data_IF_945848877847
#
_entry.id   IF_945848877847
#
_cell.length_a   1.000
_cell.length_b   1.000
_cell.length_c   1.000
_cell.angle_alpha   90.00
_cell.angle_beta   90.00
_cell.angle_gamma   90.00
#
_symmetry.space_group_name_H-M   'P 1'
#
loop_
_entity.id
_entity.type
_entity.pdbx_description
1 polymer ?
#
# COMPACT_ATOMS: atom_id res chain seq x y z
N UNK A 1 -3.05 26.11 -7.39
CA UNK A 1 -2.99 24.70 -7.34
C UNK A 1 -1.82 24.49 -7.26
N UNK A 2 -0.63 24.58 -7.20
CA UNK A 2 0.67 24.07 -8.04
C UNK A 2 1.92 23.96 -6.87
N UNK A 3 1.66 24.37 -5.33
CA UNK A 3 2.53 24.67 -4.24
C UNK A 3 2.49 23.39 -3.70
N UNK A 4 1.00 22.74 -3.54
CA UNK A 4 0.77 21.94 -2.08
C UNK A 4 1.16 20.32 -2.61
N UNK A 5 0.89 20.13 -4.13
CA UNK A 5 1.34 18.86 -4.69
C UNK A 5 2.43 18.56 -4.78
N UNK A 6 3.41 19.14 -4.49
CA UNK A 6 5.02 19.29 -4.15
C UNK A 6 5.87 18.76 -2.74
N UNK A 7 4.89 18.81 -1.49
CA UNK A 7 5.00 18.15 -0.06
C UNK A 7 5.22 17.15 -0.03
N UNK A 8 4.55 15.70 -0.54
CA UNK A 8 4.07 15.07 0.16
C UNK A 8 4.26 13.65 -0.61
N UNK A 9 5.21 13.73 -2.04
CA UNK A 9 5.68 12.52 -2.47
C UNK A 9 6.68 11.97 -1.43
N UNK A 10 7.02 10.70 -0.39
CA UNK A 10 7.50 10.22 -0.05
C UNK A 10 8.99 10.70 -0.51
N UNK A 11 9.86 11.01 0.42
CA UNK A 11 11.48 11.98 0.06
C UNK A 11 12.31 10.89 -1.15
N UNK A 12 11.70 9.92 -0.69
CA UNK A 12 12.45 8.46 -1.92
C UNK A 12 11.93 9.15 -3.81
N UNK A 13 11.06 9.97 -3.77
CA UNK A 13 10.36 9.83 -5.14
C UNK A 13 11.39 11.40 -5.57
N UNK A 14 11.25 12.50 -4.20
CA UNK A 14 12.01 13.23 -4.94
C UNK A 14 13.12 12.96 -5.56
N UNK A 15 13.86 12.60 -4.93
CA UNK A 15 15.56 12.16 -5.80
C UNK A 15 15.38 11.48 -7.00
N UNK A 16 14.45 11.07 -7.39
CA UNK A 16 14.59 10.75 -8.53
C UNK A 16 14.19 11.72 -9.84
N UNK A 17 13.64 12.31 -8.88
CA UNK A 17 13.19 13.93 -10.09
C UNK A 17 14.81 14.65 -10.22
N UNK A 18 15.77 14.59 -9.16
CA UNK A 18 16.82 15.57 -9.21
C UNK A 18 18.06 14.81 -9.92
N UNK A 19 17.88 13.52 -10.08
CA UNK A 19 19.00 12.86 -10.32
C UNK A 19 19.29 13.08 -12.11
N UNK A 20 18.42 13.36 -12.78
CA UNK A 20 18.19 13.43 -14.38
C UNK A 20 18.82 14.54 -14.63
N UNK A 21 19.63 15.54 -14.20
CA UNK A 21 20.01 16.48 -14.69
C UNK A 21 21.20 16.94 -14.29
N UNK A 22 22.02 16.25 -13.91
CA UNK A 22 23.97 16.36 -13.34
C UNK A 22 23.85 17.59 -12.48
N UNK A 23 23.03 18.38 -12.05
CA UNK A 23 23.30 19.48 -10.76
C UNK A 23 22.49 18.82 -9.69
N UNK A 24 23.63 19.17 -8.68
CA UNK A 24 22.28 18.90 -7.37
C UNK A 24 22.95 20.70 -6.73
N UNK A 25 21.56 21.16 -6.84
CA UNK A 25 21.66 22.75 -6.33
C UNK A 25 21.31 22.42 -4.65
N UNK A 26 22.11 22.84 -3.76
CA UNK A 26 21.69 22.47 -2.39
C UNK A 26 20.91 24.36 -2.14
N UNK A 27 19.74 23.55 -2.06
CA UNK A 27 18.57 24.94 -1.37
C UNK A 27 18.86 25.38 -0.11
N UNK A 28 19.79 26.40 -0.11
CA UNK A 28 19.84 27.05 1.01
C UNK A 28 18.60 27.48 1.72
N UNK A 29 18.15 27.06 3.28
CA UNK A 29 16.86 28.05 3.86
C UNK A 29 17.23 29.37 3.79
N UNK A 30 16.14 30.27 3.44
CA UNK A 30 16.10 31.83 4.27
C UNK A 30 16.15 31.71 5.58
N UNK A 31 17.13 32.63 6.06
CA UNK A 31 16.83 33.04 7.17
C UNK A 31 15.94 33.69 7.85
N UNK A 32 14.94 33.76 8.83
CA UNK A 32 13.97 34.58 8.89
C UNK A 32 14.02 35.15 10.27
N UNK A 33 15.35 36.42 9.93
CA UNK A 33 14.89 37.25 11.00
C UNK A 33 15.58 38.81 10.08
N UNK A 34 14.31 39.18 9.52
CA UNK A 34 14.28 41.27 9.82
C UNK A 34 13.20 41.11 9.51
N UNK A 35 12.67 41.87 10.68
CA UNK A 35 11.49 43.26 10.52
C UNK A 35 11.65 44.37 9.11
N UNK A 36 11.08 44.56 8.52
CA UNK A 36 10.71 46.16 7.94
C UNK A 36 9.03 46.21 7.81
N UNK A 37 9.20 47.39 8.04
CA UNK A 37 7.88 48.33 8.20
C UNK A 37 6.94 48.61 6.85
N UNK A 38 5.85 48.74 6.89
CA UNK A 38 4.62 49.53 6.43
C UNK A 38 5.32 50.52 5.03
N UNK A 39 4.66 50.19 4.23
CA UNK A 39 3.98 51.12 3.28
C UNK A 39 2.99 50.87 2.32
N UNK A 40 2.31 52.08 1.95
CA UNK A 40 0.83 51.88 1.45
C UNK A 40 0.99 51.62 -0.14
N UNK A 41 -0.17 51.24 -0.76
CA UNK A 41 -1.26 51.91 -1.79
C UNK A 41 -0.10 51.07 -3.45
N UNK A 42 -1.31 50.60 -3.82
CA UNK A 42 -1.69 50.58 -5.18
C UNK A 42 -2.99 49.44 -5.38
N UNK A 43 -4.23 49.65 -6.19
CA UNK A 43 -5.13 48.95 -6.19
C UNK A 43 -4.92 48.33 -7.75
N UNK A 44 -5.18 47.08 -7.97
CA UNK A 44 -5.60 46.21 -8.86
C UNK A 44 -6.63 45.48 -8.93
N UNK A 45 -7.70 45.70 -9.36
CA UNK A 45 -9.16 45.05 -9.39
C UNK A 45 -8.93 43.70 -9.63
N UNK A 46 -9.38 42.79 -8.80
CA UNK A 46 -9.63 41.32 -9.05
C UNK A 46 -11.11 40.79 -9.63
N UNK A 47 -11.42 40.04 -10.72
CA UNK A 47 -12.38 39.65 -11.24
C UNK A 47 -13.39 38.71 -10.21
N UNK A 48 -14.40 38.94 -10.15
CA UNK A 48 -15.48 38.19 -9.18
C UNK A 48 -15.72 36.81 -9.94
N UNK A 49 -15.51 35.84 -8.79
CA UNK A 49 -15.53 34.45 -8.87
C UNK A 49 -17.10 34.15 -8.89
N UNK A 50 -17.99 34.94 -8.90
CA UNK A 50 -19.47 34.31 -9.32
C UNK A 50 -19.66 34.62 -11.11
N UNK A 51 -18.65 34.38 -12.02
CA UNK A 51 -18.94 35.30 -13.46
C UNK A 51 -18.27 33.87 -14.15
N UNK A 52 -16.86 33.02 -13.16
CA UNK A 52 -16.54 31.58 -13.95
C UNK A 52 -17.50 30.16 -13.76
N UNK A 53 -18.19 30.56 -12.89
CA UNK A 53 -19.21 29.30 -12.41
C UNK A 53 -20.61 29.41 -13.49
N UNK A 54 -21.23 30.43 -13.92
CA UNK A 54 -22.05 30.51 -15.13
C UNK A 54 -21.37 30.01 -16.62
N UNK A 55 -20.35 29.99 -16.68
CA UNK A 55 -20.02 29.51 -18.22
C UNK A 55 -19.91 28.22 -18.67
N UNK A 56 -19.51 27.55 -17.26
CA UNK A 56 -19.38 26.01 -17.42
C UNK A 56 -21.32 25.26 -17.03
N UNK A 57 -22.11 25.70 -16.60
CA UNK A 57 -23.03 25.01 -16.74
C UNK A 57 -24.16 25.36 -18.30
N UNK A 58 -23.38 26.47 -18.92
CA UNK A 58 -24.42 26.60 -20.23
C UNK A 58 -23.57 25.48 -21.53
N UNK A 59 -22.46 25.44 -21.41
CA UNK A 59 -22.05 24.00 -22.18
C UNK A 59 -22.48 22.68 -21.90
N UNK A 60 -23.24 21.75 -21.27
CA UNK A 60 -23.58 21.05 -21.28
C UNK A 60 -25.02 20.67 -21.41
N UNK A 61 -25.73 22.17 -21.70
CA UNK A 61 -27.14 21.94 -22.08
C UNK A 61 -27.08 21.59 -23.47
N UNK A 62 -26.50 22.10 -24.10
CA UNK A 62 -26.37 22.29 -25.65
C UNK A 62 -26.14 20.68 -26.74
N UNK A 63 -25.94 19.79 -26.00
CA UNK A 63 -25.63 18.30 -26.41
C UNK A 63 -26.49 17.33 -26.34
N UNK A 64 -27.90 17.07 -26.22
CA UNK A 64 -28.63 16.72 -25.52
C UNK A 64 -29.71 17.27 -26.50
N UNK A 65 -30.34 18.10 -27.57
CA UNK A 65 -31.21 18.79 -27.94
C UNK A 65 -30.73 17.81 -29.53
N UNK A 66 -30.40 17.64 -29.90
CA UNK A 66 -29.74 16.97 -31.36
C UNK A 66 -30.20 15.13 -31.64
N UNK A 67 -31.01 14.67 -30.78
CA UNK A 67 -30.92 13.60 -31.30
C UNK A 67 -32.14 12.91 -30.79
N UNK A 68 -33.43 13.93 -31.15
CA UNK A 68 -34.57 13.49 -31.20
C UNK A 68 -35.12 14.39 -32.76
N UNK A 69 -35.02 13.53 -33.60
CA UNK A 69 -35.86 14.01 -35.02
C UNK A 69 -36.91 12.87 -34.81
N UNK A 70 -37.97 12.83 -35.01
CA UNK A 70 -38.89 11.90 -35.51
C UNK A 70 -39.19 12.18 -37.29
N UNK A 71 -39.00 11.04 -37.78
CA UNK A 71 -39.83 11.26 -39.19
C UNK A 71 -40.59 9.83 -38.49
N UNK A 72 -41.85 10.52 -39.60
CA UNK A 72 -43.07 9.42 -39.68
C UNK A 72 -43.11 8.66 -41.36
N UNK A 73 -43.30 7.80 -41.33
CA UNK A 73 -44.60 7.51 -42.72
C UNK A 73 -43.76 5.99 -43.56
N UNK A 74 -44.25 5.10 -43.65
CA UNK A 74 -44.99 4.30 -44.20
C UNK A 74 -43.94 2.86 -44.24
N UNK A 75 -45.45 1.90 -43.76
CA UNK A 75 -45.02 0.43 -43.70
C UNK A 75 -44.09 -0.20 -45.23
N UNK A 76 -43.48 -1.23 -44.97
CA UNK A 76 -42.68 -2.26 -44.72
C UNK A 76 -43.03 -3.06 -44.44
N UNK A 77 -43.70 -4.48 -44.80
CA UNK A 77 -44.05 -5.59 -44.43
C UNK A 77 -42.42 -6.37 -44.53
N UNK A 78 -41.64 -7.12 -43.23
CA UNK A 78 -40.31 -7.82 -42.99
C UNK A 78 -41.12 -8.96 -42.51
N UNK A 79 -40.46 -10.07 -43.64
CA UNK A 79 -40.58 -11.20 -42.75
C UNK A 79 -39.52 -11.65 -42.38
N UNK A 80 -39.80 -12.24 -40.88
CA UNK A 80 -38.51 -13.00 -39.67
C UNK A 80 -37.57 -13.24 -40.77
N UNK A 81 -36.27 -13.01 -40.81
CA UNK A 81 -35.26 -13.33 -41.28
C UNK A 81 -33.92 -13.81 -39.77
N UNK A 82 -33.90 -14.77 -39.55
CA UNK A 82 -33.42 -15.75 -38.73
C UNK A 82 -33.11 -15.11 -37.29
N UNK A 83 -33.10 -15.60 -36.26
CA UNK A 83 -32.19 -15.20 -35.14
C UNK A 83 -30.90 -15.38 -35.27
N UNK A 84 -30.44 -14.37 -35.27
CA UNK A 84 -28.70 -14.17 -35.07
C UNK A 84 -28.76 -14.56 -33.31
N UNK A 85 -27.39 -15.97 -33.38
CA UNK A 85 -27.06 -16.33 -32.32
C UNK A 85 -26.74 -15.36 -31.20
N UNK A 86 -27.20 -15.01 -30.27
CA UNK A 86 -26.88 -14.37 -29.10
C UNK A 86 -25.53 -14.88 -28.54
N UNK A 87 -24.45 -13.94 -28.79
CA UNK A 87 -23.04 -14.62 -28.23
C UNK A 87 -23.49 -13.94 -26.78
N UNK A 88 -23.81 -15.15 -25.95
CA UNK A 88 -23.57 -15.56 -24.52
C UNK A 88 -22.36 -15.28 -24.85
N UNK A 89 -21.76 -14.05 -23.92
CA UNK A 89 -19.69 -14.08 -23.34
C UNK A 89 -20.12 -15.36 -22.53
N UNK A 90 -19.47 -16.46 -22.87
CA UNK A 90 -19.23 -17.56 -22.24
C UNK A 90 -18.79 -16.62 -20.97
N UNK A 91 -19.00 -16.93 -19.76
CA UNK A 91 -18.38 -17.01 -18.73
C UNK A 91 -16.77 -17.61 -18.44
N UNK A 92 -16.28 -16.52 -18.89
CA UNK A 92 -14.86 -17.13 -18.70
C UNK A 92 -14.61 -17.82 -17.38
N UNK A 93 -14.25 -18.61 -16.89
CA UNK A 93 -13.93 -19.53 -15.73
C UNK A 93 -13.00 -18.69 -15.08
N UNK A 94 -12.94 -18.15 -13.90
CA UNK A 94 -11.54 -17.11 -13.79
C UNK A 94 -11.06 -18.03 -12.79
N UNK A 95 -9.75 -17.35 -12.98
CA UNK A 95 -8.52 -18.54 -12.75
C UNK A 95 -8.75 -18.64 -10.92
N UNK A 96 -8.83 -19.69 -10.34
CA UNK A 96 -8.61 -19.55 -9.36
C UNK A 96 -7.01 -18.93 -8.30
N UNK A 97 -7.85 -18.05 -7.59
CA UNK A 97 -6.90 -17.13 -6.47
C UNK A 97 -5.59 -18.52 -6.14
N UNK A 98 -4.29 -17.79 -6.24
CA UNK A 98 -3.30 -18.10 -5.52
C UNK A 98 -3.41 -17.52 -3.66
N UNK A 99 -3.42 -19.03 -3.09
CA UNK A 99 -3.56 -18.61 -1.47
C UNK A 99 -2.06 -18.12 -1.18
N UNK A 100 -1.99 -16.68 -0.46
CA UNK A 100 -0.63 -15.99 -0.13
C UNK A 100 -0.43 -17.15 1.64
N UNK A 101 0.72 -16.97 2.01
CA UNK A 101 1.04 -17.38 2.72
C UNK A 101 0.79 -16.44 4.09
N UNK A 102 0.30 -17.15 5.65
CA UNK A 102 0.05 -16.41 6.83
C UNK A 102 0.78 -15.51 7.29
N UNK A 103 2.07 -15.13 6.80
CA UNK A 103 2.97 -13.91 7.18
C UNK A 103 3.67 -13.79 6.01
N UNK A 104 3.70 -12.17 5.63
CA UNK A 104 4.74 -11.97 4.70
C UNK A 104 6.23 -11.43 5.10
N UNK A 105 7.57 -10.98 4.45
CA UNK A 105 8.51 -10.28 5.08
C UNK A 105 8.25 -8.52 4.52
N UNK A 106 7.75 -7.65 5.42
CA UNK A 106 8.15 -6.55 4.23
C UNK A 106 9.74 -5.99 4.40
N UNK A 107 9.70 -6.00 2.85
CA UNK A 107 11.59 -5.08 2.38
C UNK A 107 11.56 -4.09 2.51
N UNK A 108 10.74 -3.05 2.79
CA UNK A 108 10.62 -1.62 2.71
C UNK A 108 11.97 -0.91 2.94
N UNK A 109 12.67 -1.43 4.43
CA UNK A 109 14.16 -1.22 4.72
C UNK A 109 15.25 -1.71 4.30
N UNK A 110 14.95 -2.35 3.15
CA UNK A 110 15.98 -2.80 2.48
C UNK A 110 16.40 -2.00 0.99
N UNK A 111 17.42 -1.76 1.70
CA UNK A 111 17.98 -0.47 0.65
C UNK A 111 17.29 1.21 0.46
N UNK A 112 16.90 1.54 1.55
CA UNK A 112 16.25 2.55 2.37
C UNK A 112 16.88 3.47 2.81
N UNK A 113 17.71 4.29 2.14
CA UNK A 113 18.61 5.22 3.17
C UNK A 113 18.10 6.44 3.87
N UNK A 114 17.31 6.69 3.08
CA UNK A 114 16.53 8.58 3.20
C UNK A 114 15.48 8.54 4.71
N UNK A 115 14.87 6.87 4.63
CA UNK A 115 14.05 7.16 5.84
C UNK A 115 14.39 6.07 6.71
N UNK A 116 14.98 4.95 6.44
CA UNK A 116 15.26 3.77 7.30
C UNK A 116 16.91 3.67 7.14
N UNK A 117 17.52 4.33 7.12
CA UNK A 117 19.15 4.35 7.16
C UNK A 117 19.76 3.59 6.63
N UNK A 118 19.36 2.95 5.69
CA UNK A 118 20.25 1.71 5.46
C UNK A 118 21.82 2.15 4.46
N UNK A 119 22.87 1.37 4.41
CA UNK A 119 23.93 1.33 4.02
C UNK A 119 24.08 -0.03 3.56
N UNK A 120 25.44 0.26 2.56
CA UNK A 120 25.30 -1.24 2.06
C UNK A 120 26.35 -2.29 3.35
N UNK A 121 26.29 -1.74 4.06
CA UNK A 121 27.22 -3.11 5.28
C UNK A 121 26.40 -3.57 5.75
N UNK A 122 25.26 -3.51 5.74
CA UNK A 122 23.70 -3.89 6.38
C UNK A 122 23.28 -4.93 5.21
N UNK A 123 24.18 -5.18 4.21
CA UNK A 123 23.65 -6.53 3.07
C UNK A 123 23.80 -7.51 3.83
N UNK A 124 24.75 -8.13 4.71
CA UNK A 124 25.16 -8.96 4.74
C UNK A 124 23.89 -9.73 6.12
N UNK A 125 23.70 -8.81 6.73
CA UNK A 125 21.88 -8.86 8.06
C UNK A 125 20.98 -9.43 7.28
N UNK A 126 20.69 -8.40 6.32
CA UNK A 126 19.99 -8.75 5.40
C UNK A 126 19.62 -9.74 4.84
N UNK A 127 21.02 -10.47 4.04
CA UNK A 127 20.76 -11.69 3.44
C UNK A 127 20.95 -12.80 4.83
N UNK A 128 21.31 -12.41 6.61
CA UNK A 128 20.53 -13.38 7.37
C UNK A 128 19.41 -13.50 7.17
N UNK A 129 18.77 -12.47 7.42
CA UNK A 129 17.62 -12.25 7.19
C UNK A 129 16.59 -12.95 6.15
N UNK A 130 17.05 -13.22 5.20
CA UNK A 130 16.82 -13.94 4.23
C UNK A 130 16.82 -14.97 4.23
N UNK A 131 17.79 -15.62 4.39
CA UNK A 131 18.18 -17.03 4.54
C UNK A 131 17.37 -17.67 6.10
N UNK A 132 17.20 -17.10 6.93
CA UNK A 132 16.16 -17.56 8.09
C UNK A 132 14.81 -17.65 7.83
N UNK A 133 14.42 -16.77 6.78
CA UNK A 133 12.91 -17.02 6.03
C UNK A 133 12.82 -18.21 4.98
N UNK A 134 13.81 -18.31 4.58
CA UNK A 134 13.84 -19.56 3.49
C UNK A 134 14.10 -21.12 4.35
N UNK A 135 14.60 -21.00 5.91
CA UNK A 135 14.28 -22.47 6.80
C UNK A 135 12.97 -22.16 6.80
N UNK A 136 12.01 -21.45 6.85
CA UNK A 136 10.34 -21.75 7.15
C UNK A 136 10.01 -22.31 6.00
N UNK A 137 10.76 -22.64 4.78
CA UNK A 137 9.85 -23.24 3.53
C UNK A 137 10.00 -24.89 3.91
N UNK A 138 10.40 -25.20 4.95
CA UNK A 138 10.76 -26.66 5.35
C UNK A 138 9.21 -27.33 4.63
N UNK A 139 8.61 -27.10 4.57
CA UNK A 139 7.17 -28.03 4.17
C UNK A 139 6.69 -27.51 2.71
N UNK A 140 6.62 -28.40 1.99
CA UNK A 140 5.66 -28.16 0.97
C UNK A 140 4.64 -27.20 0.59
N UNK A 141 4.04 -26.96 1.48
CA UNK A 141 2.91 -25.95 1.74
C UNK A 141 2.99 -24.76 2.24
N UNK A 142 4.77 -24.86 2.78
CA UNK A 142 4.96 -23.69 3.48
C UNK A 142 5.92 -22.74 1.87
N UNK A 143 5.14 -21.70 1.34
CA UNK A 143 5.55 -20.63 1.23
C UNK A 143 5.71 -19.76 1.83
N UNK A 144 6.93 -18.63 1.24
CA UNK A 144 7.43 -17.39 2.47
C UNK A 144 7.20 -16.50 0.72
N UNK A 145 6.63 -15.69 1.78
CA UNK A 145 5.88 -13.79 0.83
C UNK A 145 7.22 -12.82 1.45
N UNK A 146 8.14 -12.24 0.27
CA UNK A 146 8.80 -11.47 0.42
C UNK A 146 8.14 -10.05 -0.29
N UNK A 147 7.77 -9.21 0.44
CA UNK A 147 7.02 -7.72 -0.37
C UNK A 147 7.92 -6.64 -0.41
N UNK A 148 8.10 -6.42 -1.86
CA UNK A 148 9.16 -5.14 -2.03
C UNK A 148 8.07 -4.12 -2.89
N UNK A 149 8.90 -2.88 -3.27
CA UNK A 149 8.47 -2.16 -4.44
C UNK A 149 9.30 -1.56 -5.30
N UNK A 150 9.32 -1.41 -6.61
CA UNK A 150 9.99 -0.31 -7.75
C UNK A 150 10.85 0.38 -6.77
N UNK A 151 10.35 1.52 -6.06
CA UNK A 151 10.43 2.74 -5.65
C UNK A 151 11.59 2.39 -4.06
N UNK A 152 11.64 1.21 -3.26
CA UNK A 152 12.34 0.94 -2.52
C UNK A 152 13.40 0.73 -3.08
N UNK A 153 14.18 2.07 -1.87
CA UNK A 153 15.85 2.42 -2.25
C UNK A 153 16.18 2.80 -3.84
N UNK A 154 14.88 2.41 -4.43
CA UNK A 154 15.05 2.71 -6.11
C UNK A 154 15.35 1.74 -7.04
N UNK A 155 14.97 0.47 -6.41
CA UNK A 155 14.99 -0.83 -6.90
C UNK A 155 16.31 -1.54 -6.20
N UNK A 156 16.93 -0.94 -5.16
CA UNK A 156 18.19 -1.81 -4.56
C UNK A 156 17.15 -2.70 -3.42
N UNK A 157 16.21 -2.71 -2.90
CA UNK A 157 15.59 -3.84 -2.37
C UNK A 157 15.19 -4.85 -3.62
N UNK A 158 14.58 -4.68 -4.44
CA UNK A 158 14.46 -5.71 -5.51
C UNK A 158 15.78 -6.32 -5.94
N UNK A 159 16.59 -5.65 -6.55
CA UNK A 159 18.05 -6.01 -6.49
C UNK A 159 18.64 -7.00 -4.93
N UNK A 160 18.36 -6.51 -4.13
CA UNK A 160 18.99 -7.76 -3.38
C UNK A 160 18.22 -8.84 -3.01
N UNK A 161 16.73 -8.72 -2.99
CA UNK A 161 16.35 -10.00 -3.07
C UNK A 161 16.45 -11.23 -4.38
N UNK A 162 16.64 -10.68 -5.35
CA UNK A 162 17.12 -11.40 -6.08
C UNK A 162 18.27 -11.82 -6.56
N UNK A 163 19.14 -11.05 -5.61
CA UNK A 163 20.85 -11.61 -5.42
C UNK A 163 20.99 -12.44 -4.55
N UNK A 164 20.15 -12.24 -3.44
CA UNK A 164 20.04 -13.42 -2.15
C UNK A 164 19.35 -14.98 -2.92
N UNK A 165 18.49 -14.70 -3.61
CA UNK A 165 17.59 -15.38 -4.06
C UNK A 165 18.28 -16.57 -5.12
N UNK A 166 19.50 -16.15 -5.47
CA UNK A 166 20.20 -16.49 -6.28
C UNK A 166 21.13 -17.59 -6.00
N UNK A 167 21.78 -17.41 -4.46
CA UNK A 167 22.48 -18.04 -3.71
C UNK A 167 21.75 -18.84 -3.02
N UNK A 168 20.71 -19.02 -2.89
CA UNK A 168 19.46 -19.90 -2.17
C UNK A 168 19.50 -21.41 -3.36
N UNK A 169 19.57 -22.80 -2.55
CA UNK A 169 19.05 -24.12 -2.94
C UNK A 169 18.01 -23.68 -4.08
N UNK A 170 17.69 -24.68 -5.30
CA UNK A 170 16.92 -24.65 -6.70
C UNK A 170 15.50 -24.65 -5.70
N UNK A 171 15.27 -26.07 -4.77
CA UNK A 171 13.98 -26.56 -4.00
C UNK A 171 13.63 -24.95 -3.35
N UNK A 172 14.54 -24.12 -2.77
CA UNK A 172 13.85 -23.37 -2.31
C UNK A 172 13.47 -22.08 -2.87
N UNK A 173 14.06 -21.79 -4.02
CA UNK A 173 13.51 -20.83 -4.34
C UNK A 173 11.88 -20.50 -5.33
N UNK A 174 11.91 -21.75 -5.59
CA UNK A 174 10.34 -22.12 -5.97
C UNK A 174 9.24 -21.88 -4.44
N UNK A 175 9.69 -21.94 -3.59
CA UNK A 175 8.92 -21.89 -2.65
C UNK A 175 8.71 -20.28 -1.94
N UNK A 176 9.80 -19.23 -2.40
CA UNK A 176 9.71 -17.92 -2.61
C UNK A 176 8.62 -16.80 -3.39
N UNK A 177 7.92 -16.57 -2.69
CA UNK A 177 6.76 -15.94 -3.27
C UNK A 177 7.34 -14.20 -3.37
N UNK A 178 7.26 -13.33 -4.09
CA UNK A 178 7.84 -11.85 -4.11
C UNK A 178 6.67 -11.25 -4.90
N UNK A 179 6.27 -10.28 -3.69
CA UNK A 179 5.25 -9.08 -4.06
C UNK A 179 6.06 -8.19 -4.83
N UNK A 180 5.68 -7.13 -5.34
CA UNK A 180 6.29 -6.10 -6.01
C UNK A 180 5.12 -4.94 -6.11
N UNK A 181 5.39 -3.64 -6.37
CA UNK A 181 4.68 -2.69 -6.42
C UNK A 181 4.96 -1.74 -7.89
N UNK A 182 3.47 -1.36 -8.31
CA UNK A 182 4.37 0.12 -9.46
C UNK A 182 3.73 1.12 -9.03
N UNK A 183 4.89 2.32 -8.74
CA UNK A 183 4.31 3.40 -8.42
C UNK A 183 3.51 4.03 -9.16
N UNK A 184 2.61 4.25 -8.82
CA UNK A 184 1.48 5.63 -9.33
C UNK A 184 2.01 7.15 -9.72
N UNK A 185 3.08 7.37 -9.71
CA UNK A 185 3.51 8.91 -9.76
C UNK A 185 2.92 9.33 -11.54
N UNK A 186 2.63 11.02 -10.56
CA UNK A 186 1.27 11.51 -11.65
C UNK A 186 1.59 11.68 -13.10
N UNK A 187 2.79 11.31 -13.65
CA UNK A 187 3.27 11.46 -14.93
C UNK A 187 3.41 10.01 -16.02
N UNK A 188 2.67 9.05 -15.21
CA UNK A 188 2.54 7.67 -15.47
C UNK A 188 0.92 7.45 -15.30
N UNK A 189 0.39 7.68 -16.91
CA UNK A 189 -0.90 7.18 -16.60
C UNK A 189 -1.43 6.64 -17.77
N UNK A 190 -0.61 5.71 -18.37
CA UNK A 190 -0.48 4.70 -19.32
C UNK A 190 -1.09 3.64 -19.24
N UNK A 191 -1.63 2.41 -19.34
CA UNK A 191 -1.56 1.14 -19.10
C UNK A 191 -0.23 0.62 -19.21
N UNK A 192 0.58 1.02 -20.61
CA UNK A 192 1.86 0.50 -21.06
C UNK A 192 2.90 0.67 -19.75
N UNK A 193 2.62 2.47 -19.35
CA UNK A 193 3.54 2.26 -17.98
C UNK A 193 3.83 1.20 -16.73
N UNK A 194 2.25 0.66 -16.69
CA UNK A 194 2.48 -0.21 -15.11
C UNK A 194 3.46 -2.03 -16.29
N UNK A 195 2.95 -2.00 -17.58
CA UNK A 195 3.77 -3.27 -17.99
C UNK A 195 5.60 -2.88 -17.89
N UNK A 196 5.37 -1.47 -18.82
CA UNK A 196 7.31 -1.35 -18.46
C UNK A 196 7.67 -1.73 -17.11
N UNK A 197 7.18 -1.16 -16.40
CA UNK A 197 7.37 -1.09 -14.75
C UNK A 197 7.72 -2.38 -14.53
N UNK A 198 6.41 -3.56 -14.34
CA UNK A 198 6.63 -4.96 -14.10
C UNK A 198 7.87 -5.82 -14.96
N UNK A 199 8.10 -4.96 -16.58
CA UNK A 199 9.37 -5.71 -16.48
C UNK A 199 10.84 -4.89 -16.18
N UNK A 200 10.74 -4.12 -15.80
CA UNK A 200 11.98 -3.25 -14.73
C UNK A 200 11.72 -4.24 -13.42
N UNK A 201 10.77 -4.62 -13.04
CA UNK A 201 11.16 -5.29 -11.76
C UNK A 201 11.29 -6.52 -11.71
N UNK A 202 11.22 -7.35 -13.18
CA UNK A 202 11.72 -8.78 -13.33
C UNK A 202 12.83 -8.63 -13.57
N UNK A 203 13.92 -7.61 -14.22
CA UNK A 203 15.16 -7.05 -14.55
C UNK A 203 15.65 -7.56 -13.43
N UNK A 204 15.30 -6.69 -12.25
CA UNK A 204 16.26 -6.07 -11.03
C UNK A 204 16.08 -7.57 -10.38
N UNK A 205 14.74 -8.02 -9.66
CA UNK A 205 14.16 -9.20 -9.21
C UNK A 205 15.16 -10.61 -9.56
N UNK A 206 15.31 -11.01 -11.25
CA UNK A 206 15.53 -11.77 -12.15
C UNK A 206 15.13 -13.10 -11.68
N UNK A 207 13.79 -12.91 -11.66
CA UNK A 207 12.79 -13.70 -11.39
C UNK A 207 11.34 -13.53 -11.73
N UNK A 208 11.06 -14.56 -11.81
CA UNK A 208 9.15 -14.02 -11.76
C UNK A 208 8.87 -13.16 -10.71
N UNK A 209 7.36 -12.58 -11.34
CA UNK A 209 6.58 -11.56 -9.67
C UNK A 209 5.64 -12.63 -9.28
N UNK A 210 5.32 -12.98 -8.40
CA UNK A 210 4.76 -13.68 -7.57
C UNK A 210 3.18 -12.61 -7.31
N UNK A 211 2.96 -11.44 -7.05
CA UNK A 211 2.03 -10.53 -6.52
C UNK A 211 2.72 -9.60 -7.64
N UNK A 212 1.62 -8.88 -8.58
CA UNK A 212 2.02 -7.16 -8.20
C UNK A 212 1.14 -6.15 -8.72
N UNK A 213 1.13 -5.32 -7.79
CA UNK A 213 0.74 -4.32 -6.94
C UNK A 213 0.40 -3.07 -7.75
N UNK A 214 -0.64 -2.61 -7.81
CA UNK A 214 -0.97 -1.02 -7.92
C UNK A 214 -0.68 -0.32 -6.07
N UNK A 215 1.23 0.36 -5.97
CA UNK A 215 1.20 0.81 -4.95
C UNK A 215 0.13 1.66 -4.33
N UNK A 216 -0.35 2.81 -5.33
CA UNK A 216 -1.51 3.90 -4.53
C UNK A 216 -2.26 4.25 -5.33
N UNK A 217 -3.77 4.72 -5.55
CA UNK A 217 -4.76 5.10 -6.66
C UNK A 217 -4.56 6.26 -6.59
N UNK A 218 -5.10 6.47 -7.85
CA UNK A 218 -4.56 7.99 -8.75
C UNK A 218 -6.08 8.36 -9.19
N UNK A 219 -6.86 8.98 -9.03
CA UNK A 219 -8.12 9.85 -9.15
C UNK A 219 -8.19 9.87 -10.92
N UNK A 220 -6.64 10.31 -11.66
CA UNK A 220 -6.68 10.35 -12.92
C UNK A 220 -6.51 9.19 -13.69
N UNK A 221 -6.04 8.02 -13.14
CA UNK A 221 -5.32 6.87 -14.23
C UNK A 221 -5.71 5.72 -13.45
N UNK A 222 -6.52 5.04 -12.38
CA UNK A 222 -7.00 4.08 -11.78
C UNK A 222 -7.44 2.89 -13.21
N UNK A 223 -8.76 3.38 -14.03
CA UNK A 223 -8.64 2.99 -15.08
C UNK A 223 -7.38 2.15 -15.68
N UNK A 224 -6.97 2.96 -16.13
CA UNK A 224 -5.32 3.02 -16.97
C UNK A 224 -4.52 1.97 -16.33
N UNK A 225 -4.59 2.04 -15.15
CA UNK A 225 -3.97 1.12 -14.32
C UNK A 225 -4.21 -0.11 -14.00
N UNK A 226 -5.84 -0.51 -14.24
CA UNK A 226 -6.25 -1.80 -14.10
C UNK A 226 -5.86 -1.98 -15.44
N UNK A 227 -6.17 -1.56 -16.47
CA UNK A 227 -5.65 -2.35 -18.04
C UNK A 227 -4.50 -2.41 -18.02
N UNK A 228 -3.41 -1.94 -17.35
CA UNK A 228 -1.75 -2.77 -16.90
C UNK A 228 -1.99 -3.59 -16.30
N UNK A 229 -2.42 -3.55 -15.19
CA UNK A 229 -1.85 -4.86 -14.61
C UNK A 229 -2.74 -5.55 -15.45
N UNK A 230 -4.11 -6.02 -16.51
CA UNK A 230 -4.86 -7.03 -16.86
C UNK A 230 -3.89 -7.80 -17.58
N UNK A 231 -3.34 -6.13 -18.84
CA UNK A 231 -1.63 -6.65 -19.81
C UNK A 231 -0.72 -7.05 -19.23
N UNK A 232 -0.74 -6.89 -17.77
CA UNK A 232 0.91 -7.46 -17.32
C UNK A 232 0.47 -8.92 -16.84
N UNK A 233 -0.69 -9.25 -16.64
CA UNK A 233 -1.41 -10.66 -16.06
C UNK A 233 -1.40 -11.72 -17.56
N UNK A 234 -1.66 -11.23 -18.64
CA UNK A 234 -2.27 -11.80 -19.90
C UNK A 234 -1.17 -11.96 -20.65
N UNK A 235 -0.03 -11.11 -20.19
CA UNK A 235 1.19 -11.21 -21.83
C UNK A 235 2.43 -12.09 -20.66
N UNK A 236 1.68 -12.69 -19.21
CA UNK A 236 2.31 -13.89 -18.26
C UNK A 236 3.77 -12.98 -17.65
N UNK A 237 3.96 -12.11 -17.31
CA UNK A 237 4.63 -11.04 -16.76
C UNK A 237 4.16 -11.23 -15.20
N UNK A 238 3.63 -11.64 -14.44
CA UNK A 238 3.04 -11.46 -13.20
C UNK A 238 2.04 -12.65 -13.35
N UNK A 239 2.28 -13.20 -11.84
CA UNK A 239 1.32 -14.63 -11.60
C UNK A 239 -0.08 -14.22 -11.31
N UNK A 240 0.10 -12.79 -10.15
CA UNK A 240 -1.27 -12.76 -9.75
C UNK A 240 -1.11 -11.26 -9.98
N UNK A 241 -2.67 -10.52 -9.25
CA UNK A 241 -2.22 -8.98 -9.43
C UNK A 241 -3.05 -8.52 -8.04
N UNK A 242 -2.77 -7.41 -8.05
CA UNK A 242 -3.28 -6.68 -6.31
C UNK A 242 -3.33 -5.21 -6.36
N UNK A 243 -3.84 -4.48 -5.35
CA UNK A 243 -3.91 -3.06 -5.19
C UNK A 243 -3.10 -2.97 -3.94
N UNK A 244 -2.69 -2.12 -3.83
CA UNK A 244 -2.59 -0.90 -2.48
C UNK A 244 -3.17 0.38 -2.05
N UNK A 245 -3.76 0.21 -0.61
CA UNK A 245 -4.50 1.85 -0.48
C UNK A 245 -5.57 2.31 -1.05
N UNK A 246 -6.29 0.44 -1.89
CA UNK A 246 -7.75 1.32 -2.17
C UNK A 246 -8.75 1.16 -1.26
N UNK A 247 -9.61 2.16 -1.18
CA UNK A 247 -10.45 2.38 -0.63
C UNK A 247 -12.01 1.49 -1.21
N UNK A 248 -13.27 1.13 -0.32
CA UNK A 248 -14.51 0.16 -0.74
C UNK A 248 -14.44 0.61 -2.10
N UNK A 249 -15.08 1.67 -2.85
CA UNK A 249 -15.63 2.04 -3.97
C UNK A 249 -14.22 1.78 -5.24
N UNK A 250 -12.75 2.05 -4.54
CA UNK A 250 -12.46 2.00 -5.78
C UNK A 250 -11.77 0.47 -6.07
N UNK A 251 -11.60 -0.30 -4.75
CA UNK A 251 -11.73 -1.29 -4.82
C UNK A 251 -12.62 -2.57 -5.61
N UNK A 252 -13.90 -1.84 -5.82
CA UNK A 252 -15.38 -2.72 -5.96
C UNK A 252 -14.94 -2.50 -7.52
N UNK A 253 -14.33 -1.17 -7.93
CA UNK A 253 -14.44 -0.63 -9.41
C UNK A 253 -13.52 -1.78 -9.94
N UNK A 254 -11.95 -1.19 -9.30
CA UNK A 254 -10.73 -2.44 -9.99
C UNK A 254 -11.28 -3.80 -10.56
N UNK A 255 -11.99 -4.73 -8.96
CA UNK A 255 -12.21 -5.76 -8.93
C UNK A 255 -13.28 -6.42 -10.10
N UNK A 256 -14.09 -5.34 -10.58
CA UNK A 256 -15.08 -5.41 -11.17
C UNK A 256 -14.89 -4.83 -13.27
N UNK A 257 -13.15 -4.03 -13.05
CA UNK A 257 -12.84 -3.68 -14.28
C UNK A 257 -11.76 -5.45 -14.68
N UNK A 258 -11.16 -5.61 -13.50
CA UNK A 258 -10.18 -7.22 -14.21
C UNK A 258 -10.95 -8.21 -14.22
N UNK A 259 -11.81 -8.78 -13.56
CA UNK A 259 -13.10 -9.75 -14.07
C UNK A 259 -13.92 -9.86 -15.09
N UNK A 260 -14.08 -8.94 -15.86
CA UNK A 260 -14.25 -8.54 -17.38
C UNK A 260 -13.12 -9.04 -18.17
N UNK A 261 -12.07 -8.98 -17.46
CA UNK A 261 -11.15 -9.35 -18.79
C UNK A 261 -10.72 -11.03 -17.88
N UNK A 262 -11.34 -11.50 -17.19
CA UNK A 262 -10.81 -12.70 -16.33
C UNK A 262 -10.09 -12.95 -15.78
N UNK A 263 -9.15 -11.68 -15.27
CA UNK A 263 -8.25 -11.77 -14.27
C UNK A 263 -8.50 -11.33 -12.69
N UNK A 264 -8.27 -11.94 -11.59
CA UNK A 264 -8.81 -12.07 -10.54
C UNK A 264 -7.86 -11.12 -9.79
N UNK A 265 -8.57 -10.43 -9.23
CA UNK A 265 -8.17 -9.45 -8.07
C UNK A 265 -7.55 -10.22 -6.90
N UNK A 266 -6.36 -10.51 -6.64
CA UNK A 266 -5.37 -11.52 -5.81
C UNK A 266 -5.85 -10.62 -3.90
N UNK A 267 -5.11 -9.53 -3.92
CA UNK A 267 -5.10 -8.87 -2.64
C UNK A 267 -5.46 -7.16 -2.74
N UNK A 268 -5.83 -6.88 -1.61
CA UNK A 268 -5.62 -5.42 -1.26
C UNK A 268 -4.51 -5.08 0.15
N UNK A 269 -3.48 -4.55 -0.26
CA UNK A 269 -2.31 -4.22 0.85
C UNK A 269 -2.73 -3.01 1.82
N UNK A 270 -3.00 -3.21 2.78
CA UNK A 270 -3.40 -1.43 3.40
C UNK A 270 -2.72 -1.53 4.39
N UNK A 271 -2.61 0.09 5.33
CA UNK A 271 -2.19 -0.15 6.72
C UNK A 271 -3.14 -0.50 7.46
N UNK A 272 -2.80 -1.68 8.47
CA UNK A 272 -3.55 -2.16 9.14
C UNK A 272 -2.94 -2.64 10.64
N UNK A 273 -2.71 -1.75 11.68
CA UNK A 273 -2.46 -2.28 13.26
C UNK A 273 -3.32 -2.15 14.43
N UNK A 274 -2.86 -2.56 15.15
CA UNK A 274 -3.82 -1.91 16.89
C UNK A 274 -3.74 -0.55 17.18
N UNK A 275 -2.83 0.55 15.89
CA UNK A 275 -3.16 2.32 16.06
C UNK A 275 -3.39 2.37 14.81
N UNK A 276 -3.82 1.39 13.76
CA UNK A 276 -4.48 1.85 12.94
C UNK A 276 -5.40 0.82 12.43
N UNK A 277 -6.94 0.98 12.88
CA UNK A 277 -8.27 0.37 12.79
C UNK A 277 -9.02 0.74 12.03
N UNK A 278 -8.76 2.00 11.18
CA UNK A 278 -10.03 2.72 10.02
C UNK A 278 -10.69 1.60 9.32
N UNK A 279 -9.67 0.84 8.44
CA UNK A 279 -10.21 0.00 7.56
C UNK A 279 -11.03 -0.87 8.63
N UNK A 280 -11.51 -1.55 9.45
CA UNK A 280 -12.35 -2.07 10.56
C UNK A 280 -13.93 -1.21 10.31
N UNK A 281 -13.60 0.21 10.15
CA UNK A 281 -15.23 1.20 10.39
C UNK A 281 -15.78 1.32 9.22
N UNK A 282 -14.55 1.72 8.41
CA UNK A 282 -15.44 2.23 6.85
C UNK A 282 -15.40 1.28 5.99
N UNK A 283 -15.77 -0.15 6.28
CA UNK A 283 -16.06 -1.73 5.47
C UNK A 283 -15.11 -1.76 4.78
N UNK A 284 -14.05 -1.50 4.65
CA UNK A 284 -12.87 -2.04 3.56
C UNK A 284 -12.77 -3.43 4.06
N UNK A 285 -12.62 -3.73 5.01
CA UNK A 285 -12.12 -5.60 5.67
C UNK A 285 -13.11 -5.92 5.07
N UNK A 286 -14.46 -5.67 4.80
CA UNK A 286 -15.67 -6.10 4.82
C UNK A 286 -16.08 -6.41 2.92
N UNK A 287 -15.83 -5.23 2.84
CA UNK A 287 -15.67 -5.40 1.27
C UNK A 287 -14.54 -6.76 0.62
N UNK A 288 -13.62 -6.63 0.95
CA UNK A 288 -12.53 -7.42 0.40
C UNK A 288 -12.97 -9.05 1.00
N UNK A 289 -13.57 -8.62 1.95
CA UNK A 289 -14.13 -10.49 2.25
C UNK A 289 -14.82 -10.50 1.64
N UNK A 290 -16.06 -9.94 1.52
CA UNK A 290 -17.05 -10.00 0.15
C UNK A 290 -16.74 -10.06 -1.20
N UNK A 291 -15.84 -9.87 -1.77
CA UNK A 291 -14.80 -9.93 -3.24
C UNK A 291 -14.19 -11.27 -2.94
N UNK A 292 -14.05 -11.77 -1.65
CA UNK A 292 -12.74 -12.62 -1.85
C UNK A 292 -11.37 -12.08 -2.15
N UNK A 293 -11.18 -10.98 -1.41
CA UNK A 293 -9.33 -10.15 -1.86
C UNK A 293 -8.74 -10.63 -0.59
N UNK A 294 -7.85 -10.86 -0.72
CA UNK A 294 -6.88 -10.93 0.55
C UNK A 294 -6.49 -9.89 1.07
N UNK A 295 -6.27 -9.48 1.94
CA UNK A 295 -5.78 -8.66 2.77
C UNK A 295 -4.52 -8.54 3.38
N UNK A 296 -3.33 -7.65 2.71
CA UNK A 296 -2.31 -7.54 3.24
C UNK A 296 -1.85 -6.26 4.28
N UNK A 297 -1.68 -6.70 5.65
CA UNK A 297 -1.86 -5.63 6.60
C UNK A 297 -0.45 -5.15 6.58
N UNK A 298 0.01 -3.64 6.10
CA UNK A 298 1.84 -3.43 6.13
C UNK A 298 1.29 -2.30 7.64
N UNK A 299 2.57 -1.98 8.08
CA UNK A 299 3.46 -1.78 8.95
C UNK A 299 2.30 -2.63 10.39
N UNK A 300 2.14 -3.47 10.63
CA UNK A 300 1.29 -4.20 11.93
C UNK A 300 2.19 -3.67 13.01
N UNK A 301 3.40 -3.48 12.84
CA UNK A 301 4.25 -3.19 14.08
C UNK A 301 4.19 -1.52 14.57
N UNK A 302 3.51 -0.80 13.47
CA UNK A 302 3.31 0.65 13.68
C UNK A 302 4.67 1.52 13.70
N UNK A 303 5.83 0.63 12.73
CA UNK A 303 6.93 1.35 12.47
C UNK A 303 7.76 0.90 13.44
N UNK A 304 7.40 0.19 14.56
CA UNK A 304 7.95 -0.28 15.36
C UNK A 304 7.94 0.45 16.67
N UNK A 305 6.11 0.84 16.73
CA UNK A 305 5.61 1.89 18.07
C UNK A 305 4.99 0.42 19.03
N UNK A 306 4.95 -0.61 18.33
CA UNK A 306 4.30 -1.64 18.66
C UNK A 306 5.13 -2.92 19.26
N UNK A 307 6.58 -2.55 20.06
CA UNK A 307 7.40 -3.69 19.66
C UNK A 307 7.96 -3.69 21.61
N UNK A 308 7.16 -3.02 21.99
CA UNK A 308 7.55 -2.59 23.89
C UNK A 308 9.02 -1.56 23.93
N UNK A 309 9.72 -1.39 23.04
CA UNK A 309 11.05 -0.53 23.20
C UNK A 309 10.07 0.68 23.68
N UNK A 310 9.10 1.25 23.84
CA UNK A 310 8.70 2.75 24.18
C UNK A 310 7.96 2.70 25.71
N UNK A 311 7.55 1.48 26.06
CA UNK A 311 7.41 1.59 27.42
C UNK A 311 8.28 1.90 28.90
N UNK A 312 9.65 2.81 28.32
CA UNK A 312 10.64 2.84 29.32
C UNK A 312 10.75 4.77 28.39
N UNK A 313 10.70 5.63 29.26
CA UNK A 313 11.10 6.89 28.75
C UNK A 313 12.52 7.16 28.27
N UNK A 314 13.46 6.18 28.66
CA UNK A 314 14.59 6.28 28.18
C UNK A 314 15.06 5.83 26.96
N UNK A 315 14.55 4.45 26.16
CA UNK A 315 13.94 4.84 25.13
C UNK A 315 13.55 5.67 23.99
N UNK A 316 13.19 6.32 24.31
CA UNK A 316 12.37 7.56 23.60
C UNK A 316 13.31 8.79 23.16
N UNK A 317 14.38 8.86 24.17
CA UNK A 317 15.65 9.77 24.00
C UNK A 317 16.62 9.08 22.80
N UNK A 318 16.46 7.57 22.72
CA UNK A 318 17.30 6.84 21.24
C UNK A 318 16.36 7.10 19.93
N UNK A 319 15.14 7.87 19.41
CA UNK A 319 14.83 7.85 18.31
C UNK A 319 15.50 8.65 17.65
N UNK A 320 15.97 8.31 16.39
CA UNK A 320 16.84 9.43 15.54
C UNK A 320 15.76 9.52 14.63
N UNK A 321 16.21 10.73 13.61
CA UNK A 321 15.08 11.13 12.10
C UNK A 321 13.80 11.44 12.16
N UNK A 322 13.19 11.31 10.99
CA UNK A 322 11.66 11.64 10.91
C UNK A 322 10.80 10.85 11.87
N UNK A 323 11.34 9.80 12.59
CA UNK A 323 10.72 8.89 13.26
C UNK A 323 9.93 9.94 14.26
N UNK A 324 10.92 10.50 15.03
CA UNK A 324 11.31 11.39 16.15
C UNK A 324 9.81 12.14 16.25
N UNK A 325 9.81 12.97 15.29
CA UNK A 325 8.65 14.00 15.06
C UNK A 325 7.12 13.56 15.32
N UNK A 326 7.15 12.10 14.39
CA UNK A 326 5.69 11.31 14.53
C UNK A 326 5.32 10.40 15.77
N UNK A 327 6.32 10.26 16.41
CA UNK A 327 6.14 9.28 17.96
C UNK A 327 5.86 10.05 19.28
N UNK A 328 6.21 11.25 18.57
CA UNK A 328 6.60 11.72 20.32
C UNK A 328 5.16 12.70 20.75
N UNK A 329 3.63 12.40 20.63
CA UNK A 329 2.86 12.88 20.67
C UNK A 329 2.12 11.36 21.10
N UNK A 330 2.54 10.25 20.15
CA UNK A 330 1.89 8.83 20.95
C UNK A 330 2.58 8.23 21.94
N UNK A 331 3.87 8.12 22.09
CA UNK A 331 4.79 7.68 22.97
C UNK A 331 4.20 8.22 24.24
N UNK A 332 4.27 9.84 24.71
CA UNK A 332 4.11 10.64 25.58
C UNK A 332 2.14 10.19 26.00
N UNK A 333 1.46 9.63 25.23
CA UNK A 333 -0.14 9.21 25.24
C UNK A 333 -0.44 8.44 26.43
N UNK A 334 -1.09 8.42 27.57
CA UNK A 334 -1.11 6.85 28.94
C UNK A 334 -1.89 6.09 27.98
N UNK A 335 -2.50 6.25 26.63
CA UNK A 335 -3.73 4.72 26.33
C UNK A 335 -2.51 4.31 25.60
N UNK A 336 -1.48 4.75 24.97
CA UNK A 336 -0.78 3.87 24.27
C UNK A 336 -0.06 3.42 24.93
N UNK A 337 0.29 3.83 26.42
CA UNK A 337 1.15 2.70 27.39
C UNK A 337 0.36 1.73 27.80
N UNK A 338 -1.02 2.34 27.90
CA UNK A 338 -1.81 1.13 28.80
C UNK A 338 -1.82 0.03 27.89
N UNK A 339 -2.27 0.27 26.26
CA UNK A 339 -2.15 -0.94 25.14
C UNK A 339 -0.78 -1.66 25.08
N UNK A 340 0.27 -0.77 25.51
CA UNK A 340 1.36 -1.62 25.33
C UNK A 340 1.21 -2.56 26.80
N UNK A 341 1.40 -1.89 27.54
CA UNK A 341 0.51 -2.96 28.76
C UNK A 341 -0.32 -4.02 28.97
N UNK A 342 -1.18 -4.07 28.22
CA UNK A 342 -1.84 -4.81 28.07
C UNK A 342 -1.40 -5.95 26.69
N UNK A 343 -0.52 -5.54 25.60
CA UNK A 343 0.16 -6.54 24.96
C UNK A 343 0.86 -7.26 25.99
N UNK A 344 1.84 -6.91 26.45
CA UNK A 344 2.51 -7.17 27.95
C UNK A 344 2.22 -8.59 28.73
N UNK A 345 0.85 -8.16 29.28
CA UNK A 345 0.15 -9.36 29.75
C UNK A 345 -0.16 -10.48 28.63
N UNK A 346 -1.01 -10.01 28.05
CA UNK A 346 -1.29 -11.09 26.47
C UNK A 346 0.01 -11.67 26.19
N UNK A 347 1.16 -11.43 25.75
CA UNK A 347 2.28 -12.01 25.83
C UNK A 347 3.13 -12.80 26.87
N UNK A 348 2.61 -12.40 27.68
CA UNK A 348 3.17 -13.38 29.15
C UNK A 348 2.35 -14.64 29.45
N UNK A 349 1.10 -14.24 28.68
CA UNK A 349 0.10 -15.78 29.04
C UNK A 349 0.28 -16.63 27.92
N UNK A 350 1.29 -16.70 27.14
CA UNK A 350 1.87 -17.08 26.14
C UNK A 350 3.33 -18.00 26.16
N UNK A 351 3.71 -17.88 27.61
CA UNK A 351 5.18 -18.27 27.98
C UNK A 351 6.30 -17.34 27.65
N UNK A 352 7.50 -17.52 28.28
CA UNK A 352 8.79 -17.08 27.98
C UNK A 352 9.00 -16.64 27.24
N UNK A 353 8.71 -16.74 25.87
CA UNK A 353 9.04 -16.98 24.49
C UNK A 353 8.00 -16.34 23.47
N UNK A 354 6.62 -15.67 23.77
CA UNK A 354 5.71 -14.87 23.37
C UNK A 354 6.53 -13.21 23.77
N UNK A 355 6.12 -12.17 23.08
CA UNK A 355 6.50 -10.80 22.82
C UNK A 355 5.77 -9.96 22.66
N UNK A 356 5.59 -8.79 22.54
CA UNK A 356 4.80 -7.85 22.21
C UNK A 356 4.73 -7.77 20.53
N UNK A 357 5.84 -7.74 19.89
CA UNK A 357 5.53 -7.61 18.28
C UNK A 357 4.59 -9.07 17.98
N UNK A 358 4.81 -10.05 18.44
CA UNK A 358 4.15 -11.38 17.96
C UNK A 358 2.60 -11.06 18.26
N UNK A 359 1.97 -9.80 19.87
CA UNK A 359 1.00 -9.82 20.01
C UNK A 359 0.45 -9.05 18.62
N UNK A 360 0.97 -7.62 18.67
CA UNK A 360 0.33 -7.31 17.49
C UNK A 360 0.34 -7.98 15.40
N UNK A 361 1.36 -8.91 15.50
CA UNK A 361 1.17 -9.82 14.35
C UNK A 361 -0.21 -10.57 14.57
N UNK A 362 -0.43 -11.48 15.77
CA UNK A 362 -1.45 -12.32 15.94
C UNK A 362 -2.45 -11.56 15.77
N UNK A 363 -2.60 -10.39 16.69
CA UNK A 363 -3.96 -9.43 16.33
C UNK A 363 -4.12 -9.40 15.00
N UNK A 364 -3.62 -8.64 13.87
CA UNK A 364 -3.33 -9.25 12.35
C UNK A 364 -3.99 -10.08 11.91
N UNK A 365 -3.75 -11.15 12.03
CA UNK A 365 -3.76 -12.61 11.82
C UNK A 365 -5.18 -12.94 12.25
N UNK A 366 -5.85 -12.67 13.43
CA UNK A 366 -7.08 -13.22 13.81
C UNK A 366 -8.28 -11.96 13.87
N UNK A 367 -7.68 -11.46 12.77
CA UNK A 367 -8.56 -9.92 12.46
C UNK A 367 -8.76 -10.65 10.56
N UNK A 368 -8.11 -11.95 10.27
CA UNK A 368 -8.46 -12.10 9.25
C UNK A 368 -7.45 -11.82 7.81
N UNK A 369 -6.19 -10.96 8.15
CA UNK A 369 -5.22 -10.30 7.42
C UNK A 369 -3.56 -10.57 7.28
N UNK A 370 -3.32 -10.71 6.19
CA UNK A 370 -1.70 -11.04 6.07
C UNK A 370 -0.91 -9.91 6.45
N UNK A 371 -0.60 -10.19 8.17
CA UNK A 371 0.73 -9.28 8.49
C UNK A 371 2.08 -9.22 7.50
N UNK A 372 2.32 -8.13 7.00
CA UNK A 372 3.81 -8.41 6.27
C UNK A 372 4.83 -7.14 7.38
N UNK A 373 5.10 -7.79 8.61
CA UNK A 373 6.39 -7.06 9.37
C UNK A 373 7.59 -6.74 9.06
N UNK A 374 8.48 -5.66 8.75
CA UNK A 374 9.71 -5.46 8.81
C UNK A 374 10.98 -6.56 9.43
N UNK A 375 11.77 -6.31 9.02
CA UNK A 375 13.43 -7.09 9.72
C UNK A 375 14.02 -6.47 9.13
N UNK A 376 15.27 -6.03 9.99
CA UNK A 376 16.64 -5.67 9.37
C UNK A 376 17.97 -6.84 10.19
N UNK A 377 17.24 -7.26 10.87
CA UNK A 377 18.55 -8.58 11.58
C UNK A 377 17.61 -9.29 12.21
N UNK A 378 18.44 -10.81 11.83
CA UNK A 378 18.26 -12.58 12.50
C UNK A 378 16.95 -12.17 13.63
N UNK A 379 17.17 -11.59 14.47
CA UNK A 379 16.44 -11.35 15.91
C UNK A 379 15.23 -10.84 15.66
N UNK A 380 15.08 -9.77 14.63
CA UNK A 380 13.80 -9.52 14.64
C UNK A 380 12.88 -10.31 13.87
N UNK A 381 13.36 -10.92 12.65
CA UNK A 381 12.94 -12.04 12.06
C UNK A 381 12.38 -12.96 12.81
N UNK A 382 13.28 -13.95 13.38
CA UNK A 382 12.95 -14.78 14.23
C UNK A 382 11.29 -14.42 15.33
N UNK A 383 11.76 -13.20 15.75
CA UNK A 383 10.40 -12.87 16.40
C UNK A 383 8.79 -12.76 15.80
N UNK A 384 9.27 -12.39 14.74
CA UNK A 384 7.92 -12.09 13.47
C UNK A 384 7.42 -13.87 13.05
N UNK A 385 8.29 -14.49 12.52
CA UNK A 385 7.53 -15.76 12.13
C UNK A 385 7.26 -16.69 13.55
N UNK A 386 7.90 -16.82 14.73
CA UNK A 386 7.46 -17.13 16.12
C UNK A 386 6.30 -16.99 16.39
N UNK A 387 5.79 -15.70 16.22
CA UNK A 387 3.81 -15.52 16.05
C UNK A 387 3.01 -16.66 15.73
N UNK A 388 4.06 -17.36 14.79
CA UNK A 388 3.09 -18.59 13.83
C UNK A 388 2.76 -19.54 15.02
N UNK A 389 3.46 -19.89 15.74
CA UNK A 389 3.47 -20.72 16.61
C UNK A 389 2.15 -20.85 17.65
N UNK A 390 1.75 -19.54 17.81
CA UNK A 390 0.44 -19.67 18.63
C UNK A 390 -0.51 -18.75 18.28
N UNK A 391 -1.65 -18.99 18.83
CA UNK A 391 -2.76 -17.40 18.20
C UNK A 391 -3.29 -17.04 19.65
N UNK A 392 -3.96 -15.85 19.07
CA UNK A 392 -4.84 -15.13 19.97
C UNK A 392 -6.33 -15.66 20.63
N UNK A 393 -7.06 -15.66 21.79
CA UNK A 393 -7.99 -16.29 22.27
C UNK A 393 -8.78 -15.36 21.45
N UNK A 394 -10.52 -15.39 21.42
CA UNK A 394 -11.36 -14.18 20.82
C UNK A 394 -11.06 -13.21 22.30
N UNK A 395 -11.00 -14.06 23.96
CA UNK A 395 -11.26 -13.00 24.90
C UNK A 395 -9.90 -12.17 24.72
N UNK A 396 -8.89 -12.23 24.15
CA UNK A 396 -7.26 -11.41 24.44
C UNK A 396 -8.03 -10.41 22.45
N UNK A 397 -8.37 -11.03 21.89
CA UNK A 397 -8.73 -10.11 20.97
C UNK A 397 -9.46 -8.92 21.13
N UNK A 398 -10.17 -9.30 21.86
CA UNK A 398 -11.41 -8.02 22.32
C UNK A 398 -11.11 -7.36 23.63
N UNK A 399 -10.01 -7.73 24.36
CA UNK A 399 -9.25 -7.09 25.24
C UNK A 399 -8.51 -5.97 24.20
N UNK A 400 -7.61 -6.10 23.58
CA UNK A 400 -6.66 -5.42 22.62
C UNK A 400 -7.55 -4.66 21.64
N UNK A 401 -8.59 -5.14 21.23
CA UNK A 401 -9.56 -4.23 20.90
C UNK A 401 -9.75 -2.96 21.51
N UNK A 402 -10.48 -2.92 22.80
CA UNK A 402 -11.28 -2.28 23.80
C UNK A 402 -9.39 -1.39 24.14
N UNK A 403 -7.94 -2.14 24.78
CA UNK A 403 -7.15 -1.35 24.88
C UNK A 403 -6.51 -0.38 23.63
N UNK A 404 -6.82 -0.75 22.35
CA UNK A 404 -6.97 -0.07 21.12
C UNK A 404 -7.83 1.26 20.88
N UNK A 405 -9.04 1.65 21.61
CA UNK A 405 -9.51 2.45 21.19
C UNK A 405 -9.50 3.52 20.71
N UNK A 406 -8.66 4.22 21.86
CA UNK A 406 -7.72 5.65 21.24
C UNK A 406 -7.11 5.66 20.00
N UNK A 407 -6.92 4.84 19.37
CA UNK A 407 -6.38 4.47 18.24
C UNK A 407 -7.38 5.19 16.86
N UNK A 408 -8.65 5.37 17.13
CA UNK A 408 -9.52 6.14 16.06
C UNK A 408 -9.36 7.67 16.42
N UNK A 409 -8.57 8.72 17.55
CA UNK A 409 -9.04 9.52 17.94
C UNK A 409 -8.39 10.85 17.05
N UNK A 410 -7.37 10.53 16.11
CA UNK A 410 -6.70 11.76 15.56
C UNK A 410 -6.64 11.24 14.31
N UNK A 411 -6.89 10.43 12.79
CA UNK A 411 -6.62 10.10 12.28
C UNK A 411 -5.45 11.20 11.29
N UNK A 412 -5.76 12.67 11.62
CA UNK A 412 -4.72 13.51 11.53
C UNK A 412 -2.77 13.77 12.04
N UNK A 413 -3.08 13.47 13.35
CA UNK A 413 -1.73 12.70 13.83
C UNK A 413 -1.24 11.36 13.27
N UNK A 414 -1.70 10.57 12.48
CA UNK A 414 -1.29 9.65 11.43
C UNK A 414 0.00 10.10 10.81
N UNK A 415 0.93 9.45 11.30
CA UNK A 415 2.51 9.82 9.95
C UNK A 415 2.23 8.98 8.84
N UNK A 416 0.74 8.38 8.54
CA UNK A 416 0.65 7.79 7.22
C UNK A 416 -0.32 8.67 6.57
N UNK A 417 -0.15 8.67 5.51
CA UNK A 417 -1.82 9.48 4.63
C UNK A 417 -3.08 8.71 4.45
N UNK A 418 -4.00 9.38 4.68
CA UNK A 418 -5.16 8.96 4.95
C UNK A 418 -5.62 8.69 3.40
N UNK A 419 -6.63 7.54 3.15
CA UNK A 419 -7.15 6.96 2.18
C UNK A 419 -8.80 7.94 2.48
N UNK A 420 -9.05 8.56 1.51
CA UNK A 420 -10.60 9.04 1.27
C UNK A 420 -11.44 7.79 1.05
N UNK A 421 -12.23 7.49 2.29
CA UNK A 421 -13.17 6.68 2.67
C UNK A 421 -14.26 6.56 1.06
N UNK A 422 -14.19 7.47 0.66
CA UNK A 422 -15.35 7.56 -0.53
C UNK A 422 -14.88 7.61 -2.11
N UNK A 423 -13.88 7.99 -2.58
CA UNK A 423 -13.06 8.10 -3.49
C UNK A 423 -11.75 7.24 -3.38
N UNK A 424 -11.27 6.50 -2.65
CA UNK A 424 -10.48 5.39 -2.36
C UNK A 424 -9.07 6.26 -2.34
N UNK A 425 -8.95 7.79 -2.20
CA UNK A 425 -7.83 8.72 -2.90
C UNK A 425 -7.31 8.76 -1.49
N UNK A 426 -5.59 8.88 -1.74
CA UNK A 426 -5.26 9.39 -0.55
C UNK A 426 -4.81 10.82 -0.32
N UNK A 427 -5.36 11.06 1.05
CA UNK A 427 -5.99 12.46 1.53
C UNK A 427 -4.27 12.62 1.85
N UNK A 428 -3.88 13.71 2.34
CA UNK A 428 -2.46 14.47 2.40
C UNK A 428 -3.30 15.52 2.93
N UNK A 429 -2.84 15.05 4.45
CA UNK A 429 -3.59 16.77 5.12
C UNK A 429 -2.63 17.67 4.88
N UNK A 430 -3.00 18.69 4.65
CA UNK A 430 -2.49 20.43 4.87
C UNK A 430 -1.96 20.55 5.54
#
# INVERSE_FOLDING_TARGET
MTRSFLRILPLAVFAVLTRKEGRVAALVQPDHSKSFANTNNNGLDVPNRRAFISNVASATTAAIAAASGIATGSGVVMTPVGATPSLTMADAAMKPKTKLPPIGLGCWAWGDALFWGYNPSQDKDLEEVFDYVMTQTSSPANSVLLDTAEVYGLGRSESLIGDFTKKAPKETQEKVMVATKFAALPFRTKPENVVKAAQGSLKRLDRPIDLYQIHFPNAFANEAYWDGLADAYEQGLVKNVGVSNYGVDALRSCHAALAKRGVPLTSNQIQYSLLYRFPEQNGLLQACKDLDVQVLSYSPLALGLLTGKYLSKASIKQIAGPRKKLFKNTIDNPEFQRLLLTMEKVASNHGNSANIPQVAINWCRAKGTIPIPGARNLRQVESNYAALSWDLSAKEVAMLDEAATYSYIDPAASPFPRVDKDTGLIMFDS
#
